data_IF_482970426110
#
_entry.id   IF_482970426110
#
_cell.length_a   1.000
_cell.length_b   1.000
_cell.length_c   1.000
_cell.angle_alpha   90.00
_cell.angle_beta   90.00
_cell.angle_gamma   90.00
#
_symmetry.space_group_name_H-M   'P 1'
#
loop_
_entity.id
_entity.type
_entity.pdbx_description
1 polymer ?
#
# COMPACT_ATOMS: atom_id res chain seq x y z
N UNK A 1 10.11 -10.58 1.61
CA UNK A 1 8.44 -11.04 0.98
C UNK A 1 7.55 -10.80 2.21
N UNK A 2 7.08 -9.27 2.45
CA UNK A 2 5.49 -9.59 3.19
C UNK A 2 4.53 -10.78 2.60
N UNK A 3 4.53 -12.03 3.50
CA UNK A 3 3.86 -13.06 3.72
C UNK A 3 2.10 -12.04 3.87
N UNK A 4 1.26 -12.51 2.99
CA UNK A 4 -0.07 -12.19 2.79
C UNK A 4 -0.93 -13.11 2.90
N UNK A 5 -2.05 -13.32 3.98
CA UNK A 5 -3.02 -14.82 3.30
C UNK A 5 -4.15 -14.11 3.47
N UNK A 6 -5.57 -15.16 3.09
CA UNK A 6 -6.43 -14.43 3.40
C UNK A 6 -6.86 -15.85 4.45
N UNK A 7 -7.52 -15.12 5.40
CA UNK A 7 -7.98 -16.00 6.92
C UNK A 7 -9.28 -15.58 7.15
N UNK A 8 -10.39 -16.33 6.97
CA UNK A 8 -11.83 -16.15 7.57
C UNK A 8 -12.34 -14.62 6.66
N UNK A 9 -11.79 -14.42 5.32
CA UNK A 9 -12.54 -13.60 4.89
C UNK A 9 -11.79 -11.84 5.16
N UNK A 10 -10.73 -11.99 6.32
CA UNK A 10 -9.63 -10.52 6.38
C UNK A 10 -8.07 -11.05 5.39
N UNK A 11 -7.43 -10.07 5.73
CA UNK A 11 -6.42 -10.12 5.10
C UNK A 11 -5.39 -10.30 6.45
N UNK A 12 -4.53 -11.14 6.83
CA UNK A 12 -3.37 -11.28 7.62
C UNK A 12 -2.37 -11.22 7.07
N UNK A 13 -1.59 -10.13 7.25
CA UNK A 13 0.03 -9.56 6.51
C UNK A 13 1.19 -9.47 7.54
N UNK A 14 2.32 -10.67 7.48
CA UNK A 14 3.54 -10.25 8.32
C UNK A 14 4.04 -8.80 7.71
N UNK A 15 4.04 -8.44 9.27
CA UNK A 15 4.79 -6.84 8.79
C UNK A 15 6.03 -6.48 9.58
N UNK A 16 6.87 -5.28 9.33
CA UNK A 16 7.74 -4.59 10.55
C UNK A 16 6.94 -4.21 12.00
N UNK A 17 7.75 -3.76 12.69
CA UNK A 17 7.68 -3.10 13.85
C UNK A 17 7.11 -1.92 13.34
N UNK A 18 7.50 -1.13 13.02
CA UNK A 18 7.51 0.33 12.11
C UNK A 18 5.59 0.47 11.51
N UNK A 19 5.97 -0.68 10.50
CA UNK A 19 4.07 -1.15 10.44
C UNK A 19 3.15 -0.92 11.13
N UNK A 20 3.48 -2.19 12.29
CA UNK A 20 2.81 -2.16 12.93
C UNK A 20 2.31 -1.22 14.02
N UNK A 21 3.57 -0.30 14.25
CA UNK A 21 3.85 1.38 15.27
C UNK A 21 2.62 2.12 14.52
N UNK A 22 2.40 2.36 13.41
CA UNK A 22 1.98 2.96 12.20
C UNK A 22 0.21 2.52 12.42
N UNK A 23 -0.34 1.08 12.47
CA UNK A 23 -1.86 1.08 12.47
C UNK A 23 -2.14 1.31 14.03
N UNK A 24 -1.47 1.14 15.14
CA UNK A 24 -1.54 1.08 16.24
C UNK A 24 -1.87 2.46 16.55
N UNK A 25 -0.90 3.35 16.37
CA UNK A 25 -0.73 4.89 16.70
C UNK A 25 -2.15 5.32 15.70
N UNK A 26 -2.40 5.52 14.02
CA UNK A 26 -3.75 5.45 13.54
C UNK A 26 -4.86 5.14 14.17
N UNK A 27 -4.73 4.01 15.06
CA UNK A 27 -6.06 3.71 15.59
C UNK A 27 -6.68 4.41 16.97
N UNK A 28 -5.06 4.32 17.68
CA UNK A 28 -4.99 5.48 19.24
C UNK A 28 -5.31 6.73 19.25
N UNK A 29 -4.46 7.26 18.13
CA UNK A 29 -4.64 8.60 17.89
C UNK A 29 -6.14 9.20 17.80
N UNK A 30 -6.34 10.09 18.33
CA UNK A 30 -7.70 11.06 18.12
C UNK A 30 -7.22 12.77 17.65
N UNK A 31 -6.13 12.69 16.38
CA UNK A 31 -5.59 13.45 16.39
C UNK A 31 -6.68 13.81 14.52
N UNK A 32 -7.42 14.78 14.52
CA UNK A 32 -8.02 14.98 13.11
C UNK A 32 -7.20 14.19 11.55
N UNK A 33 -6.01 14.37 11.75
CA UNK A 33 -5.11 13.43 10.39
C UNK A 33 -5.39 12.34 10.59
N UNK A 34 -5.27 11.49 11.38
CA UNK A 34 -5.32 10.46 11.77
C UNK A 34 -6.58 9.65 11.77
N UNK A 35 -7.55 10.59 12.11
CA UNK A 35 -9.07 10.37 11.61
C UNK A 35 -9.19 10.20 10.71
N UNK A 36 -8.76 11.51 9.55
CA UNK A 36 -8.95 11.62 7.78
C UNK A 36 -8.44 10.31 6.82
N UNK A 37 -7.01 10.00 7.18
CA UNK A 37 -6.14 8.50 6.82
C UNK A 37 -7.26 7.47 7.02
N UNK A 38 -7.82 7.19 8.20
CA UNK A 38 -8.11 6.22 8.41
C UNK A 38 -9.61 5.71 7.70
N UNK A 39 -10.19 6.85 6.79
CA UNK A 39 -10.96 6.59 6.07
C UNK A 39 -10.37 5.91 4.81
N UNK A 40 -9.28 6.41 4.21
CA UNK A 40 -8.28 5.49 3.38
C UNK A 40 -7.45 4.05 3.27
N UNK A 41 -7.63 3.91 4.80
CA UNK A 41 -7.26 2.69 5.27
C UNK A 41 -8.03 1.47 4.87
N UNK A 42 -7.56 0.10 4.88
CA UNK A 42 -8.21 -1.08 5.64
C UNK A 42 -8.41 -0.70 7.10
N UNK A 43 -9.57 -1.48 7.75
CA UNK A 43 -9.78 -1.23 8.90
C UNK A 43 -8.84 -2.45 9.25
N UNK A 44 -8.25 -2.15 10.89
CA UNK A 44 -7.54 -3.14 11.10
C UNK A 44 -8.00 -3.19 12.95
N UNK A 45 -8.03 -5.10 12.44
CA UNK A 45 -8.76 -5.55 13.58
C UNK A 45 -7.94 -6.28 14.69
N UNK A 46 -6.57 -6.09 14.63
CA UNK A 46 -5.78 -6.26 16.05
C UNK A 46 -3.81 -6.18 15.34
N UNK A 47 -3.37 -6.64 15.70
CA UNK A 47 -2.07 -6.92 15.76
C UNK A 47 -1.68 -8.28 16.94
N UNK A 48 -0.93 -9.01 16.34
CA UNK A 48 -0.22 -10.05 16.71
C UNK A 48 1.36 -10.43 16.26
N UNK A 49 1.77 -10.74 17.89
CA UNK A 49 3.42 -10.61 17.84
C UNK A 49 4.04 -11.74 16.89
N UNK A 50 4.79 -12.28 16.83
CA UNK A 50 5.84 -13.38 16.09
C UNK A 50 5.25 -14.44 16.59
N UNK A 51 4.44 -15.14 17.85
CA UNK A 51 4.14 -16.14 18.30
C UNK A 51 2.97 -16.35 18.19
N UNK A 52 2.10 -15.11 17.34
CA UNK A 52 0.65 -15.24 17.01
C UNK A 52 -0.45 -14.71 18.05
N UNK A 53 0.42 -14.60 19.16
CA UNK A 53 -0.67 -13.89 20.11
C UNK A 53 -1.01 -12.76 20.25
N UNK A 54 -2.14 -11.91 20.14
CA UNK A 54 -3.03 -10.93 20.26
C UNK A 54 -2.26 -9.91 21.09
N UNK A 55 -1.94 -9.03 21.13
CA UNK A 55 -1.42 -8.01 21.68
C UNK A 55 -2.60 -7.32 22.82
N UNK A 56 -2.73 -7.57 23.85
CA UNK A 56 -3.89 -7.00 24.57
C UNK A 56 -3.88 -6.11 24.95
N UNK A 57 -5.20 -5.61 25.08
CA UNK A 57 -5.66 -3.61 24.92
C UNK A 57 -5.44 -2.97 23.93
N UNK A 58 -4.97 -3.30 22.81
CA UNK A 58 -4.81 -2.86 21.40
C UNK A 58 -6.42 -2.54 21.29
N UNK A 59 -6.30 -0.84 21.05
CA UNK A 59 -5.53 -0.09 20.15
C UNK A 59 -5.01 0.96 21.72
N UNK A 60 -4.74 0.67 23.15
CA UNK A 60 -4.74 1.25 23.93
C UNK A 60 -3.33 1.22 24.64
N UNK A 61 -2.71 0.68 24.19
CA UNK A 61 -1.39 0.05 24.91
C UNK A 61 -0.21 0.80 24.48
N UNK A 62 0.54 1.80 25.09
CA UNK A 62 1.37 1.95 24.47
C UNK A 62 2.91 0.76 23.98
N UNK A 63 3.20 0.86 23.21
CA UNK A 63 3.61 0.30 22.52
C UNK A 63 5.32 0.53 22.24
N UNK A 64 5.89 0.87 23.74
CA UNK A 64 7.06 1.22 24.13
C UNK A 64 8.39 0.37 23.44
N UNK A 65 8.55 -0.66 23.11
CA UNK A 65 9.28 -1.45 22.78
C UNK A 65 8.77 -2.76 21.49
N UNK A 66 8.41 -2.17 20.42
CA UNK A 66 7.95 -2.96 19.53
C UNK A 66 9.36 -3.61 18.96
N UNK A 67 9.99 -4.71 19.21
CA UNK A 67 10.91 -5.28 18.13
C UNK A 67 10.38 -6.60 17.70
N UNK A 68 10.62 -7.11 16.40
CA UNK A 68 10.23 -8.05 15.90
C UNK A 68 9.68 -7.90 14.56
N UNK A 69 8.71 -9.74 14.32
CA UNK A 69 7.77 -9.23 13.00
C UNK A 69 6.62 -9.41 13.67
N UNK A 70 5.97 -8.65 13.38
CA UNK A 70 4.46 -8.87 13.76
C UNK A 70 3.17 -9.59 12.93
N UNK A 71 2.00 -9.64 12.83
CA UNK A 71 1.36 -9.86 11.45
C UNK A 71 0.02 -8.96 12.19
N UNK A 72 -0.75 -7.98 11.05
CA UNK A 72 -1.72 -7.04 11.20
C UNK A 72 -2.66 -7.82 10.51
N UNK A 73 -4.15 -7.94 11.15
CA UNK A 73 -5.12 -8.52 10.47
C UNK A 73 -6.03 -7.10 10.18
N UNK A 74 -6.19 -7.08 8.60
CA UNK A 74 -6.75 -6.58 7.46
C UNK A 74 -8.11 -6.54 7.39
N UNK A 75 -8.91 -5.59 7.21
CA UNK A 75 -10.51 -5.62 6.49
C UNK A 75 -9.78 -6.46 4.58
N UNK A 76 -10.32 -7.29 4.45
CA UNK A 76 -9.89 -7.32 2.96
C UNK A 76 -11.29 -6.56 2.11
N UNK A 77 -10.83 -5.51 1.53
CA UNK A 77 -10.69 -4.49 0.62
C UNK A 77 -11.97 -4.78 -0.46
N UNK A 78 -11.34 -6.21 -1.61
CA UNK A 78 -11.48 -7.02 -2.16
C UNK A 78 -12.61 -7.98 -2.26
N UNK A 79 -13.58 -8.63 -1.19
CA UNK A 79 -13.48 -9.38 -0.47
C UNK A 79 -15.52 -8.57 -1.53
N UNK A 80 -16.20 -7.48 -1.69
CA UNK A 80 -17.99 -7.63 -2.04
C UNK A 80 -17.64 -7.64 -3.45
N UNK A 81 -16.51 -7.84 -4.42
CA UNK A 81 -16.17 -8.06 -5.44
C UNK A 81 -16.17 -9.03 -5.64
N UNK A 82 -16.85 -9.52 -7.13
CA UNK A 82 -16.59 -10.65 -8.21
C UNK A 82 -15.24 -10.83 -8.81
N UNK A 83 -14.91 -9.76 -8.98
CA UNK A 83 -13.35 -9.72 -10.07
C UNK A 83 -13.00 -8.57 -9.91
N UNK A 84 -12.40 -7.94 -8.44
CA UNK A 84 -11.30 -7.05 -8.78
C UNK A 84 -10.23 -6.62 -8.91
N UNK A 85 -10.31 -5.49 -9.85
CA UNK A 85 -9.18 -4.98 -10.16
C UNK A 85 -8.32 -4.30 -8.94
N UNK A 86 -7.01 -4.58 -8.66
CA UNK A 86 -5.85 -3.95 -7.80
C UNK A 86 -4.73 -3.34 -8.65
N UNK A 87 -4.27 -2.37 -8.02
CA UNK A 87 -3.15 -1.81 -8.52
C UNK A 87 -2.10 -1.12 -6.97
N UNK A 88 -1.15 -1.64 -7.46
CA UNK A 88 -0.19 -1.10 -5.80
C UNK A 88 0.84 -0.12 -6.73
N UNK A 89 0.71 0.91 -5.83
CA UNK A 89 1.30 2.58 -6.84
C UNK A 89 1.81 3.26 -5.69
N UNK A 90 3.37 3.22 -5.65
CA UNK A 90 3.87 3.61 -4.79
C UNK A 90 3.97 5.41 -4.93
N UNK A 91 3.89 6.07 -3.73
CA UNK A 91 3.20 7.41 -3.68
C UNK A 91 4.90 8.04 -3.30
N UNK A 92 5.56 9.03 -3.61
CA UNK A 92 6.92 10.08 -3.18
C UNK A 92 7.65 9.48 -4.13
N UNK A 93 8.73 10.74 -3.83
CA UNK A 93 9.76 10.33 -4.80
C UNK A 93 11.07 10.06 -3.96
N UNK A 94 10.66 10.28 -2.37
CA UNK A 94 11.96 9.39 -1.67
C UNK A 94 11.66 7.95 -1.46
N UNK A 95 11.87 6.89 -1.58
CA UNK A 95 11.69 5.52 -1.79
C UNK A 95 12.18 4.64 -0.51
N UNK A 96 12.65 5.74 0.72
CA UNK A 96 13.60 5.21 2.18
C UNK A 96 12.56 6.12 2.99
N UNK A 97 12.95 5.26 4.57
CA UNK A 97 12.71 6.48 5.68
C UNK A 97 14.27 7.02 6.03
N UNK A 98 14.32 8.44 5.97
CA UNK A 98 15.07 9.16 6.57
C UNK A 98 15.63 8.62 8.29
N UNK A 99 14.39 8.78 8.89
CA UNK A 99 14.35 8.51 10.41
C UNK A 99 14.56 6.60 10.99
N UNK A 100 14.95 5.67 9.77
CA UNK A 100 15.52 4.57 10.01
C UNK A 100 16.84 4.16 10.43
N UNK A 101 16.81 4.01 11.81
CA UNK A 101 18.40 3.54 12.22
C UNK A 101 19.17 2.69 11.35
N UNK A 102 18.19 1.68 10.66
CA UNK A 102 18.83 0.62 10.09
C UNK A 102 19.15 0.96 8.15
N UNK A 103 19.36 2.24 8.29
CA UNK A 103 18.88 1.99 6.87
C UNK A 103 20.96 2.21 6.55
N UNK A 104 20.88 1.96 5.91
CA UNK A 104 22.65 1.73 5.43
C UNK A 104 22.60 2.68 4.43
N UNK A 105 24.04 3.17 4.16
CA UNK A 105 24.54 4.01 2.65
C UNK A 105 23.60 3.63 1.38
N UNK A 106 24.55 1.82 1.26
CA UNK A 106 24.19 1.45 0.08
C UNK A 106 22.97 1.46 -0.47
N UNK A 107 21.83 0.68 0.71
CA UNK A 107 20.44 1.14 0.70
C UNK A 107 20.09 2.38 0.07
N UNK A 108 20.62 3.65 0.91
CA UNK A 108 19.98 4.85 0.43
C UNK A 108 20.53 4.99 -1.09
N UNK A 109 21.34 5.02 -1.37
CA UNK A 109 21.90 5.08 -3.11
C UNK A 109 21.32 3.88 -3.68
N UNK A 110 20.82 3.02 -3.66
CA UNK A 110 20.14 2.08 -4.48
C UNK A 110 18.53 3.04 -4.64
N UNK A 111 18.07 3.20 -3.29
CA UNK A 111 16.78 3.72 -3.89
C UNK A 111 16.36 5.21 -3.89
N UNK A 112 17.47 6.13 -4.11
CA UNK A 112 17.57 7.45 -5.05
C UNK A 112 17.68 6.69 -6.46
N UNK A 113 18.82 6.02 -6.35
CA UNK A 113 18.65 5.47 -7.82
C UNK A 113 17.46 5.06 -8.39
N UNK A 114 17.49 3.98 -8.07
CA UNK A 114 15.64 3.69 -8.56
C UNK A 114 14.76 4.62 -8.25
N UNK A 115 14.65 5.97 -7.98
CA UNK A 115 13.87 7.05 -7.91
C UNK A 115 14.09 7.97 -9.13
N UNK A 116 15.36 8.15 -9.22
CA UNK A 116 15.86 8.84 -10.55
C UNK A 116 15.66 7.69 -11.72
N UNK A 117 15.76 6.39 -12.33
CA UNK A 117 15.51 5.97 -12.99
C UNK A 117 13.88 5.07 -13.39
N UNK A 118 13.19 5.84 -12.60
CA UNK A 118 11.51 5.53 -12.58
C UNK A 118 10.82 6.63 -12.45
N UNK A 119 9.28 6.59 -12.70
CA UNK A 119 8.41 7.50 -12.53
C UNK A 119 8.29 8.00 -11.02
N UNK A 120 8.90 6.81 -10.31
CA UNK A 120 9.26 8.11 -8.71
C UNK A 120 9.58 9.18 -8.78
N UNK A 121 10.76 9.42 -9.62
CA UNK A 121 11.48 10.72 -9.82
C UNK A 121 10.82 11.70 -10.46
N UNK A 122 10.52 11.08 -11.32
CA UNK A 122 9.82 12.27 -12.58
C UNK A 122 8.04 12.79 -12.46
N UNK A 123 7.41 11.85 -11.89
CA UNK A 123 5.95 12.43 -11.34
C UNK A 123 5.84 11.55 -9.71
N UNK A 124 6.52 11.80 -9.17
CA UNK A 124 5.74 11.31 -7.65
C UNK A 124 5.38 9.98 -7.64
N UNK A 125 5.18 9.06 -8.53
CA UNK A 125 4.37 8.14 -8.10
C UNK A 125 4.91 7.12 -9.02
N UNK A 126 4.86 5.31 -9.05
CA UNK A 126 5.01 4.22 -9.82
C UNK A 126 4.12 2.98 -9.70
N UNK A 127 3.56 2.80 -10.46
CA UNK A 127 3.21 1.64 -10.49
C UNK A 127 4.07 0.48 -10.22
N UNK A 128 3.83 -0.30 -8.94
CA UNK A 128 4.74 -1.47 -8.65
C UNK A 128 3.96 -2.85 -8.91
N UNK A 129 3.02 -2.88 -9.54
CA UNK A 129 2.38 -4.28 -10.10
C UNK A 129 0.63 -3.85 -9.86
N UNK A 130 -0.22 -4.86 -11.03
CA UNK A 130 -1.43 -5.17 -10.82
C UNK A 130 -2.09 -5.95 -11.30
N UNK A 131 -3.25 -6.24 -9.98
CA UNK A 131 -4.01 -7.65 -10.93
C UNK A 131 -5.21 -7.09 -11.97
N UNK A 132 -5.51 -7.46 -12.60
CA UNK A 132 -6.67 -7.17 -13.52
C UNK A 132 -7.31 -8.16 -14.13
N UNK A 133 -8.75 -8.32 -13.78
CA UNK A 133 -9.46 -9.20 -15.27
C UNK A 133 -9.68 -9.56 -16.36
N UNK A 134 -8.83 -10.27 -16.84
CA UNK A 134 -8.85 -10.29 -18.18
C UNK A 134 -10.33 -11.35 -18.57
N UNK A 135 -11.78 -10.54 -19.50
CA UNK A 135 -12.37 -10.97 -19.72
C UNK A 135 -12.69 -12.28 -20.96
N UNK A 136 -11.76 -11.87 -21.98
CA UNK A 136 -11.30 -12.93 -22.66
C UNK A 136 -10.92 -14.08 -21.91
N UNK A 137 -10.13 -14.50 -21.38
CA UNK A 137 -9.22 -15.21 -20.87
C UNK A 137 -9.74 -15.71 -19.70
N UNK A 138 -11.14 -15.54 -19.32
CA UNK A 138 -12.18 -15.57 -18.12
C UNK A 138 -10.70 -15.65 -16.87
N UNK A 139 -9.95 -14.99 -16.68
CA UNK A 139 -8.97 -15.19 -15.54
C UNK A 139 -8.38 -13.69 -15.07
N UNK A 140 -7.73 -14.42 -14.19
CA UNK A 140 -6.49 -12.61 -13.19
C UNK A 140 -5.38 -12.20 -14.39
N UNK A 141 -5.25 -11.98 -14.92
CA UNK A 141 -3.64 -11.07 -15.24
C UNK A 141 -3.00 -10.57 -13.94
N UNK A 142 -1.71 -11.43 -13.83
CA UNK A 142 -1.01 -10.06 -13.26
C UNK A 142 0.26 -9.78 -13.62
N UNK A 143 0.47 -8.98 -13.33
CA UNK A 143 1.62 -8.13 -14.37
C UNK A 143 3.41 -7.84 -13.54
N UNK A 144 3.28 -8.39 -12.13
CA UNK A 144 4.57 -7.46 -11.82
C UNK A 144 5.13 -6.92 -11.61
N UNK A 145 6.55 -6.69 -11.33
CA UNK A 145 6.90 -5.54 -10.91
C UNK A 145 7.58 -4.93 -12.68
N UNK A 146 7.95 -5.61 -13.01
CA UNK A 146 8.76 -5.00 -14.24
C UNK A 146 8.05 -4.57 -15.13
N UNK A 147 7.19 -3.89 -16.10
CA UNK A 147 6.59 -3.15 -16.31
C UNK A 147 6.29 -1.77 -15.80
N UNK A 148 6.23 -1.18 -14.44
CA UNK A 148 6.49 -0.58 -13.81
C UNK A 148 7.91 0.31 -13.37
N UNK A 149 8.96 -0.79 -13.57
CA UNK A 149 10.33 -0.60 -13.18
C UNK A 149 10.74 0.03 -14.80
N UNK A 150 10.13 -0.81 -15.72
CA UNK A 150 10.35 0.19 -17.08
C UNK A 150 9.87 1.21 -17.26
N UNK A 151 8.64 1.55 -16.91
CA UNK A 151 8.01 2.95 -17.08
C UNK A 151 8.69 4.31 -17.09
N UNK A 152 9.19 5.22 -18.10
CA UNK A 152 9.92 6.42 -17.97
C UNK A 152 8.85 7.72 -18.31
N UNK A 153 7.77 7.66 -18.57
CA UNK A 153 7.05 8.71 -19.44
C UNK A 153 5.45 8.72 -18.73
N UNK A 154 4.98 9.97 -19.21
CA UNK A 154 3.28 9.96 -19.04
C UNK A 154 2.74 8.98 -19.40
N UNK A 155 2.94 8.62 -21.24
CA UNK A 155 2.60 7.52 -21.84
C UNK A 155 2.61 6.47 -21.35
N UNK A 156 3.54 6.18 -20.30
CA UNK A 156 3.71 4.64 -19.93
C UNK A 156 3.43 4.49 -18.87
N UNK A 157 2.70 5.75 -17.83
CA UNK A 157 1.85 5.49 -16.35
C UNK A 157 0.37 5.55 -17.29
N UNK A 158 0.31 6.70 -17.95
CA UNK A 158 -1.21 5.86 -18.37
C UNK A 158 -1.43 4.54 -19.02
N UNK A 159 -0.86 4.17 -20.31
CA UNK A 159 -0.93 2.71 -20.63
C UNK A 159 -0.63 1.68 -19.23
N UNK A 160 -0.22 2.05 -18.15
CA UNK A 160 0.13 1.00 -16.95
C UNK A 160 -1.17 0.87 -16.04
N UNK A 161 -1.70 1.89 -15.69
CA UNK A 161 -2.88 2.99 -15.08
C UNK A 161 -4.43 2.08 -16.05
N UNK A 162 -4.18 2.40 -17.08
CA UNK A 162 -5.65 2.12 -18.46
C UNK A 162 -5.39 0.20 -18.37
N UNK A 163 -4.30 -0.21 -18.28
CA UNK A 163 -4.27 -1.95 -18.20
C UNK A 163 -4.78 -2.20 -16.55
N UNK A 164 -4.40 -1.39 -15.64
CA UNK A 164 -4.57 -1.87 -14.33
C UNK A 164 -6.10 -1.88 -14.11
N UNK A 165 -6.51 -0.81 -14.46
CA UNK A 165 -8.10 -0.32 -14.06
C UNK A 165 -9.04 -0.79 -15.37
N UNK A 166 -8.82 -0.82 -16.45
CA UNK A 166 -9.52 -1.25 -17.21
C UNK A 166 -11.28 -0.40 -17.01
N UNK A 167 -10.88 0.60 -16.64
CA UNK A 167 -12.08 1.41 -16.75
C UNK A 167 -12.06 3.22 -18.10
N UNK A 168 -12.89 3.55 -18.18
CA UNK A 168 -12.83 4.43 -19.14
C UNK A 168 -12.36 5.68 -18.58
N UNK A 169 -11.37 6.97 -19.01
CA UNK A 169 -10.62 8.00 -18.57
C UNK A 169 -11.74 8.94 -17.48
N UNK A 170 -13.38 9.28 -18.52
CA UNK A 170 -14.23 9.99 -18.18
C UNK A 170 -14.84 9.43 -16.64
N UNK A 171 -14.82 7.98 -16.52
CA UNK A 171 -14.88 7.62 -15.01
C UNK A 171 -13.86 7.75 -14.00
N UNK A 172 -12.66 7.42 -14.39
CA UNK A 172 -11.77 7.81 -13.52
C UNK A 172 -11.95 9.32 -12.83
N UNK A 173 -11.91 10.58 -14.02
CA UNK A 173 -11.67 11.51 -13.79
C UNK A 173 -13.18 12.07 -12.84
N UNK A 174 -14.27 11.31 -12.90
CA UNK A 174 -15.66 11.84 -12.60
C UNK A 174 -15.29 10.95 -11.22
N UNK A 175 -14.79 9.76 -10.73
CA UNK A 175 -14.81 9.13 -9.57
C UNK A 175 -13.56 8.95 -8.29
N UNK A 176 -12.26 9.32 -8.98
CA UNK A 176 -11.11 8.91 -8.41
C UNK A 176 -10.64 9.88 -8.32
N UNK A 177 -10.56 10.49 -9.12
CA UNK A 177 -9.44 11.87 -8.76
C UNK A 177 -10.09 13.07 -7.95
N UNK A 178 -11.39 13.40 -7.41
CA UNK A 178 -12.11 14.17 -6.51
C UNK A 178 -11.40 12.97 -4.91
N UNK A 179 -11.41 11.89 -4.73
CA UNK A 179 -10.80 11.20 -3.96
C UNK A 179 -9.79 11.11 -3.63
N UNK A 180 -8.79 11.28 -4.71
CA UNK A 180 -7.24 11.59 -4.59
C UNK A 180 -6.86 12.68 -3.93
N UNK A 181 -7.59 13.74 -4.49
CA UNK A 181 -7.53 15.28 -3.72
C UNK A 181 -7.50 14.87 -2.35
N UNK A 182 -9.41 14.88 -2.20
CA UNK A 182 -9.24 14.96 -0.78
C UNK A 182 -7.81 14.05 -0.14
N UNK A 183 -8.00 13.04 0.00
CA UNK A 183 -6.59 12.41 0.45
C UNK A 183 -5.37 13.09 0.25
N UNK A 184 -4.98 14.22 -0.90
CA UNK A 184 -3.78 15.34 -0.65
C UNK A 184 -4.43 16.47 -0.02
N UNK A 185 -5.51 16.56 1.00
CA UNK A 185 -6.01 17.73 2.10
C UNK A 185 -5.79 17.25 3.01
N UNK A 186 -5.71 15.82 3.39
CA UNK A 186 -6.05 15.49 4.84
C UNK A 186 -4.45 15.22 5.22
#
# INVERSE_FOLDING_TARGET
PDTVHEQNGYIVKECTDAEALFYHETHAMHHPHASALRAWMPRCYGIADERGQWLEGWPRVPLKAMRGTYSVTLENLVRSFCRANVCDIKIGTILYNEANPRLSAEKRERMQRKAQETTSGSHGLRVTGYCSWDAHAQSFYMSGKVPGRAARTTDDLQRLLAAAWQVPPEVLRAHLVPRIKHLCDC
#
